data_IF_850816171983
#
_entry.id   IF_850816171983
#
_cell.length_a   1.000
_cell.length_b   1.000
_cell.length_c   1.000
_cell.angle_alpha   90.00
_cell.angle_beta   90.00
_cell.angle_gamma   90.00
#
_symmetry.space_group_name_H-M   'P 1'
#
loop_
_entity.id
_entity.type
_entity.pdbx_description
1 polymer ?
#
# COMPACT_ATOMS: atom_id res chain seq x y z
N UNK A 1 -11.76 -7.95 14.79
CA UNK A 1 -10.12 -7.10 14.23
C UNK A 1 -9.92 -7.34 12.93
N UNK A 2 -10.26 -6.66 11.86
CA UNK A 2 -10.03 -6.86 10.88
C UNK A 2 -8.53 -6.92 10.39
N UNK A 3 -8.12 -8.12 10.56
CA UNK A 3 -6.48 -8.30 10.67
C UNK A 3 -5.97 -7.73 8.79
N UNK A 4 -5.68 -7.06 8.56
CA UNK A 4 -5.49 -6.48 7.36
C UNK A 4 -4.47 -7.44 6.83
N UNK A 5 -3.30 -8.22 7.54
CA UNK A 5 -1.99 -8.78 7.28
C UNK A 5 -2.46 -10.56 7.11
N UNK A 6 -3.54 -10.81 7.72
CA UNK A 6 -4.00 -11.99 7.10
C UNK A 6 -4.62 -12.27 5.67
N UNK A 7 -5.47 -10.81 5.47
CA UNK A 7 -5.97 -10.90 4.06
C UNK A 7 -4.92 -10.45 3.02
N UNK A 8 -3.45 -10.24 3.12
CA UNK A 8 -2.53 -9.92 2.56
C UNK A 8 -2.40 -11.13 2.34
N UNK A 9 -1.90 -11.93 3.48
CA UNK A 9 -1.59 -13.19 3.19
C UNK A 9 -1.96 -14.32 2.57
N UNK A 10 -3.74 -13.94 2.97
CA UNK A 10 -4.52 -14.81 1.79
C UNK A 10 -4.03 -14.49 0.06
N UNK A 11 -3.93 -13.65 0.09
CA UNK A 11 -3.86 -12.65 -1.34
C UNK A 11 -2.72 -13.27 -2.16
N UNK A 12 -1.47 -13.27 -1.28
CA UNK A 12 0.13 -13.65 -1.19
C UNK A 12 -0.09 -15.54 -1.31
N UNK A 13 -0.84 -16.39 -1.04
CA UNK A 13 -1.24 -17.41 -1.05
C UNK A 13 -1.86 -18.21 -2.22
N UNK A 14 -2.69 -17.22 -2.87
CA UNK A 14 -3.10 -17.08 -4.06
C UNK A 14 -2.92 -16.01 -5.43
N UNK A 15 -1.34 -16.32 -5.02
CA UNK A 15 -0.64 -15.81 -5.88
C UNK A 15 -1.05 -14.17 -6.41
N UNK A 16 -2.03 -13.73 -6.14
CA UNK A 16 -2.28 -12.00 -6.65
C UNK A 16 -1.43 -10.99 -6.49
N UNK A 17 -1.23 -11.47 -4.97
CA UNK A 17 0.33 -10.23 -4.73
C UNK A 17 1.54 -11.33 -4.67
N UNK A 18 2.52 -10.61 -5.05
CA UNK A 18 3.74 -11.50 -4.63
C UNK A 18 4.26 -11.22 -3.63
N UNK A 19 4.98 -12.30 -2.59
CA UNK A 19 5.91 -12.11 -1.91
C UNK A 19 6.07 -10.93 -1.57
N UNK A 20 7.43 -10.37 -2.24
CA UNK A 20 7.77 -9.08 -1.73
C UNK A 20 6.94 -7.82 -1.37
N UNK A 21 5.94 -7.71 -1.77
CA UNK A 21 4.57 -6.55 -1.50
C UNK A 21 3.73 -7.33 -0.21
N UNK A 22 4.05 -8.47 -0.03
CA UNK A 22 3.32 -8.73 1.48
C UNK A 22 4.89 -8.70 3.05
N UNK A 23 6.00 -8.91 2.32
CA UNK A 23 7.13 -8.71 2.90
C UNK A 23 7.37 -7.15 3.19
N UNK A 24 6.92 -6.27 2.31
CA UNK A 24 7.09 -4.80 2.51
C UNK A 24 6.01 -4.08 3.74
N UNK A 25 5.18 -4.72 3.42
CA UNK A 25 4.07 -4.93 5.25
C UNK A 25 4.45 -5.41 6.34
N UNK A 26 4.73 -6.45 6.36
CA UNK A 26 5.61 -7.14 7.33
C UNK A 26 6.95 -6.47 7.98
N UNK A 27 7.43 -6.00 7.36
CA UNK A 27 8.51 -4.59 7.43
C UNK A 27 7.99 -3.16 8.24
N UNK A 28 6.90 -2.76 7.36
CA UNK A 28 6.42 -1.74 8.11
C UNK A 28 5.74 -1.96 9.19
N UNK A 29 5.01 -2.92 9.60
CA UNK A 29 4.13 -3.12 10.55
C UNK A 29 5.42 -3.46 11.92
N UNK A 30 6.62 -4.16 11.61
CA UNK A 30 7.61 -4.30 12.33
C UNK A 30 8.12 -2.86 12.86
N UNK A 31 8.11 -2.47 12.05
CA UNK A 31 8.85 -0.66 12.42
C UNK A 31 8.17 0.17 13.14
N UNK A 32 6.50 0.40 12.83
CA UNK A 32 5.66 1.01 13.16
C UNK A 32 4.10 -0.24 13.85
N UNK A 33 4.08 -0.26 15.07
CA UNK A 33 3.04 -1.38 16.02
C UNK A 33 1.97 -0.87 15.51
N UNK A 34 1.85 0.51 15.25
CA UNK A 34 0.06 1.04 15.00
C UNK A 34 -0.08 1.85 13.56
N UNK A 35 0.20 1.05 12.69
CA UNK A 35 0.71 1.60 11.14
C UNK A 35 -1.25 1.38 10.99
N UNK A 36 -1.88 1.84 10.28
CA UNK A 36 -2.69 1.89 9.48
C UNK A 36 -2.86 0.87 8.53
N UNK A 37 -4.01 0.05 8.94
CA UNK A 37 -4.47 -0.96 7.38
C UNK A 37 -4.58 -0.06 6.33
N UNK A 38 -4.93 1.36 6.33
CA UNK A 38 -4.69 2.06 4.82
C UNK A 38 -3.54 2.00 4.20
N UNK A 39 -2.77 2.51 5.34
CA UNK A 39 -1.05 2.68 5.11
C UNK A 39 -0.53 1.43 4.36
N UNK A 40 -0.82 -0.03 5.07
CA UNK A 40 -0.21 -1.33 4.63
C UNK A 40 -1.25 -1.90 3.04
N UNK A 41 -2.33 -1.54 2.80
CA UNK A 41 -2.84 -0.82 1.58
C UNK A 41 -2.05 -0.53 0.67
N UNK A 42 -1.90 0.37 0.85
CA UNK A 42 -1.17 1.45 -0.26
C UNK A 42 0.07 1.00 -0.06
N UNK A 43 1.01 0.60 0.79
CA UNK A 43 2.14 -0.07 0.43
C UNK A 43 2.06 -1.52 -0.13
N UNK A 44 1.41 -2.20 -0.22
CA UNK A 44 1.00 -3.20 -0.76
C UNK A 44 0.94 -3.31 -2.36
N UNK A 45 0.02 -2.40 -2.84
CA UNK A 45 -0.69 -1.66 -4.36
C UNK A 45 0.73 -0.99 -4.69
N UNK A 46 1.43 -0.50 -4.31
CA UNK A 46 2.39 0.89 -4.84
C UNK A 46 3.76 -0.53 -4.84
N UNK A 47 4.01 -1.25 -4.24
CA UNK A 47 4.91 -2.92 -4.53
C UNK A 47 4.50 -3.34 -5.70
N UNK A 48 3.08 -3.78 -5.64
CA UNK A 48 2.75 -4.45 -6.93
C UNK A 48 2.67 -4.04 -8.15
N UNK A 49 2.32 -2.36 -8.14
CA UNK A 49 2.42 -1.95 -9.60
C UNK A 49 3.64 -1.62 -9.85
N UNK A 50 4.82 -0.93 -9.33
CA UNK A 50 6.00 -1.28 -9.28
C UNK A 50 6.80 -2.34 -10.13
N UNK A 51 6.21 -3.89 -9.62
CA UNK A 51 6.50 -4.67 -10.30
C UNK A 51 6.12 -5.13 -12.06
N UNK A 52 5.02 -4.45 -11.70
CA UNK A 52 4.32 -3.80 -12.99
C UNK A 52 4.89 -2.94 -14.40
N UNK A 53 5.75 -2.38 -13.66
CA UNK A 53 6.92 -0.93 -14.12
C UNK A 53 6.06 0.47 -13.94
N UNK A 54 5.44 0.61 -12.77
CA UNK A 54 4.63 1.54 -12.51
C UNK A 54 5.94 2.49 -11.63
N UNK A 55 5.91 3.63 -11.39
CA UNK A 55 6.62 4.27 -11.12
C UNK A 55 5.99 4.89 -9.52
N UNK A 56 4.65 4.91 -9.67
CA UNK A 56 3.55 5.24 -8.51
C UNK A 56 2.45 4.67 -8.82
N UNK A 57 1.43 5.41 -7.66
CA UNK A 57 0.44 5.07 -7.35
C UNK A 57 -0.49 6.01 -7.35
N UNK A 58 -0.79 6.78 -7.79
CA UNK A 58 -2.06 7.49 -8.07
C UNK A 58 -3.06 7.48 -7.11
N UNK A 59 -3.41 7.74 -5.82
CA UNK A 59 -4.32 7.74 -4.69
C UNK A 59 -5.87 7.79 -5.68
N UNK A 60 -6.01 8.91 -6.42
CA UNK A 60 -6.95 9.32 -6.60
C UNK A 60 -7.44 8.40 -8.42
N UNK A 61 -7.34 7.56 -8.49
CA UNK A 61 -7.09 7.13 -9.56
C UNK A 61 -7.77 5.26 -9.01
N UNK A 62 -7.33 4.88 -7.92
CA UNK A 62 -7.58 3.54 -6.72
C UNK A 62 -8.83 4.00 -6.09
N UNK A 63 -8.42 5.40 -5.23
CA UNK A 63 -9.47 5.88 -4.15
C UNK A 63 -11.04 5.25 -4.52
N UNK A 64 -11.27 4.29 -3.09
CA UNK A 64 -12.77 3.32 -2.72
C UNK A 64 -12.56 2.22 -4.39
N UNK A 65 -11.84 2.16 -4.88
CA UNK A 65 -11.90 0.77 -5.87
C UNK A 65 -11.27 -0.20 -5.37
N UNK A 66 -12.21 -1.87 -6.07
CA UNK A 66 -11.41 -2.85 -5.54
C UNK A 66 -9.72 -2.53 -6.30
N UNK A 67 -8.91 -2.91 -5.03
CA UNK A 67 -7.18 -3.03 -4.80
C UNK A 67 -6.74 -4.44 -5.46
N UNK A 68 -7.52 -5.40 -5.72
CA UNK A 68 -7.19 -6.86 -5.88
C UNK A 68 -8.45 -7.64 -6.46
N UNK A 69 -8.10 -8.31 -7.44
CA UNK A 69 -9.49 -8.70 -7.95
C UNK A 69 -8.85 -10.41 -7.52
N UNK A 70 -9.93 -11.40 -7.37
CA UNK A 70 -9.81 -12.69 -8.05
C UNK A 70 -9.85 -13.01 -8.63
N UNK A 71 -9.52 -14.12 -9.33
CA UNK A 71 -10.24 -15.20 -10.58
C UNK A 71 -11.30 -15.12 -10.41
N UNK A 72 -12.18 -15.74 -9.45
CA UNK A 72 -13.45 -15.17 -9.26
C UNK A 72 -14.35 -13.91 -9.04
N UNK A 73 -13.95 -12.80 -9.96
CA UNK A 73 -14.44 -11.94 -9.48
C UNK A 73 -14.56 -11.12 -8.47
N UNK A 74 -14.34 -11.82 -7.35
CA UNK A 74 -14.17 -10.79 -5.70
C UNK A 74 -13.58 -10.21 -5.34
N UNK A 75 -13.72 -8.92 -5.43
CA UNK A 75 -13.01 -8.16 -4.86
C UNK A 75 -12.74 -8.12 -3.36
N UNK A 76 -11.42 -8.99 -2.83
CA UNK A 76 -11.69 -8.96 -1.38
C UNK A 76 -10.67 -8.01 -0.99
N UNK A 77 -10.17 -6.64 -1.38
CA UNK A 77 -9.72 -5.38 -0.54
C UNK A 77 -10.15 -4.37 -1.51
N UNK A 78 -10.80 -3.51 -0.77
CA UNK A 78 -10.99 -2.11 -1.43
C UNK A 78 -10.27 -1.50 -1.01
N UNK A 79 -9.55 0.14 -1.81
CA UNK A 79 -9.18 1.06 -1.29
C UNK A 79 -10.35 2.16 -0.44
N UNK A 80 -9.41 2.85 0.59
CA UNK A 80 -10.04 3.12 1.14
C UNK A 80 -10.37 4.86 0.22
N UNK A 81 -11.30 5.67 0.85
CA UNK A 81 -11.63 7.15 -0.07
C UNK A 81 -10.51 7.75 -0.01
N UNK A 82 -10.65 8.92 -0.69
CA UNK A 82 -9.21 9.25 -1.30
C UNK A 82 -8.46 10.05 -0.08
N UNK A 83 -9.78 11.14 0.84
CA UNK A 83 -9.52 11.99 1.98
C UNK A 83 -9.27 10.86 3.05
N UNK A 84 -9.38 9.98 3.76
CA UNK A 84 -8.84 9.27 4.91
C UNK A 84 -7.52 8.40 4.51
N UNK A 85 -7.72 7.97 3.31
CA UNK A 85 -6.10 7.51 2.72
C UNK A 85 -5.11 8.49 2.57
N UNK A 86 -5.29 9.72 1.97
CA UNK A 86 -4.14 10.57 2.07
C UNK A 86 -4.21 11.06 3.71
N UNK A 87 -4.91 11.09 4.77
CA UNK A 87 -4.54 11.65 5.85
C UNK A 87 -4.00 10.71 6.65
N UNK A 88 -4.58 9.11 6.26
CA UNK A 88 -3.84 8.31 6.98
C UNK A 88 -2.16 8.31 6.41
N UNK A 89 -1.77 8.09 5.20
CA UNK A 89 -0.34 8.41 4.48
C UNK A 89 0.52 9.09 5.42
N UNK A 90 -0.37 10.70 5.08
CA UNK A 90 0.53 12.36 6.09
C UNK A 90 0.29 11.86 7.12
N UNK A 91 0.18 10.57 8.25
CA UNK A 91 0.38 11.01 9.55
C UNK A 91 1.23 9.74 9.83
N UNK A 92 1.56 8.77 8.61
CA UNK A 92 2.55 7.39 8.62
C UNK A 92 4.26 7.89 9.11
N UNK A 93 4.93 7.66 10.00
CA UNK A 93 6.15 8.16 10.19
C UNK A 93 7.31 7.15 9.25
N UNK A 94 6.47 5.94 8.34
CA UNK A 94 7.06 5.73 7.17
C UNK A 94 6.92 5.99 6.19
N UNK A 95 6.17 7.08 6.24
CA UNK A 95 6.01 8.34 5.12
C UNK A 95 6.15 9.50 4.82
N UNK A 96 7.44 9.87 3.97
CA UNK A 96 8.01 10.78 3.65
C UNK A 96 7.19 11.67 2.78
N UNK A 97 7.82 13.15 2.70
CA UNK A 97 7.80 14.41 1.31
C UNK A 97 8.72 14.10 0.32
N UNK A 98 8.81 14.70 -0.26
CA UNK A 98 9.68 14.07 -1.78
C UNK A 98 10.87 15.41 -1.00
N UNK A 99 11.85 14.75 -1.31
CA UNK A 99 13.54 14.74 -0.40
C UNK A 99 13.66 14.25 1.00
N UNK A 100 12.70 13.66 1.50
CA UNK A 100 13.06 13.54 3.00
C UNK A 100 13.40 11.90 2.48
N UNK A 101 13.89 10.44 3.66
CA UNK A 101 14.61 10.31 3.31
C UNK A 101 13.71 9.05 4.05
N UNK A 102 12.61 8.04 3.85
CA UNK A 102 12.10 7.82 4.26
C UNK A 102 11.45 6.07 3.08
N UNK A 103 10.55 5.15 3.23
CA UNK A 103 10.43 3.99 2.63
C UNK A 103 9.62 4.43 1.83
N UNK A 104 8.19 5.24 2.03
CA UNK A 104 7.17 5.51 1.09
C UNK A 104 7.54 6.91 1.05
N UNK A 105 7.08 7.84 -0.15
CA UNK A 105 6.89 8.84 -0.67
C UNK A 105 5.64 9.20 -1.41
N UNK A 106 5.19 10.42 -0.36
CA UNK A 106 4.00 11.03 -0.51
C UNK A 106 3.74 12.45 -1.61
N UNK A 107 3.93 12.66 -2.70
CA UNK A 107 4.10 14.19 -3.28
C UNK A 107 2.41 14.63 -2.87
N UNK A 108 2.55 16.00 -3.28
CA UNK A 108 1.29 17.15 -3.04
C UNK A 108 0.43 16.48 -4.13
N UNK A 109 0.54 15.88 -4.69
CA UNK A 109 -0.44 15.39 -5.99
C UNK A 109 -0.87 13.92 -5.72
N UNK A 110 -1.14 13.47 -4.72
CA UNK A 110 -1.29 12.31 -3.88
C UNK A 110 -0.88 11.55 -4.96
N UNK A 111 0.76 11.10 -5.35
CA UNK A 111 1.05 9.87 -5.74
C UNK A 111 2.19 8.82 -4.73
N UNK A 112 1.93 8.09 -4.45
CA UNK A 112 2.98 7.80 -3.64
C UNK A 112 3.61 7.22 -4.59
N UNK A 113 5.17 6.82 -3.80
CA UNK A 113 6.31 6.25 -4.66
C UNK A 113 7.06 5.41 -3.52
N UNK A 114 7.52 3.99 -4.14
CA UNK A 114 8.55 3.73 -3.33
C UNK A 114 9.69 4.53 -3.00
N UNK A 115 10.43 4.61 -1.66
CA UNK A 115 11.91 5.23 -2.05
C UNK A 115 12.66 3.88 -2.05
N UNK A 116 13.51 4.45 -3.48
CA UNK A 116 14.63 3.34 -3.26
C UNK A 116 15.50 3.39 -1.95
N UNK A 117 15.43 2.39 -1.52
CA UNK A 117 16.63 2.11 -0.58
C UNK A 117 17.69 1.40 -1.39
N UNK A 118 18.90 2.19 -1.68
CA UNK A 118 19.95 1.38 -2.14
C UNK A 118 21.13 2.72 -1.89
#
# INVERSE_FOLDING_TARGET
MDNIMQKLDKLCRKEIIRPIDLELCRFLEDCHSDISPKVLKAACLVSHLYQQGHVCLPLVDYAGEPLFEDEEGGSILRAPALSPWRSALRKCAAVGKPGEYKPLILDDSDRLYMHKLW
#
